data_IF_135484178808
#
_entry.id   IF_135484178808
#
_cell.length_a   1.000
_cell.length_b   1.000
_cell.length_c   1.000
_cell.angle_alpha   90.00
_cell.angle_beta   90.00
_cell.angle_gamma   90.00
#
_symmetry.space_group_name_H-M   'P 1'
#
loop_
_entity.id
_entity.type
_entity.pdbx_description
1 polymer ?
#
# COMPACT_ATOMS: atom_id res chain seq x y z
N UNK A 1 3.52 18.30 22.05
CA UNK A 1 3.64 18.41 21.00
C UNK A 1 3.75 17.58 19.80
N UNK A 2 4.71 16.36 20.04
CA UNK A 2 5.55 15.22 19.57
C UNK A 2 4.44 14.94 19.02
N UNK A 3 3.34 14.43 20.43
CA UNK A 3 2.51 13.08 20.25
C UNK A 3 1.43 13.32 19.73
N UNK A 4 0.62 14.83 19.63
CA UNK A 4 -0.42 15.25 18.61
C UNK A 4 0.36 15.19 17.05
N UNK A 5 1.01 15.33 16.37
CA UNK A 5 1.95 15.18 15.32
C UNK A 5 1.42 13.63 14.70
N UNK A 6 2.33 13.15 15.88
CA UNK A 6 2.49 11.44 15.50
C UNK A 6 1.06 10.93 15.12
N UNK A 7 -0.23 11.05 16.29
CA UNK A 7 -1.78 10.93 15.95
C UNK A 7 -2.17 11.37 14.73
N UNK A 8 -1.80 12.87 14.01
CA UNK A 8 -2.26 13.33 13.09
C UNK A 8 -2.20 12.53 11.70
N UNK A 9 -0.56 11.72 11.83
CA UNK A 9 0.30 10.93 10.48
C UNK A 9 -0.27 9.64 10.77
N UNK A 10 -0.80 8.91 12.13
CA UNK A 10 -1.58 7.67 11.82
C UNK A 10 -3.04 7.63 11.53
N UNK A 11 -3.75 8.82 11.62
CA UNK A 11 -5.30 8.93 10.84
C UNK A 11 -4.83 9.32 10.05
N UNK A 12 -4.48 10.10 9.27
CA UNK A 12 -3.53 9.71 7.91
C UNK A 12 -3.65 8.59 7.46
N UNK A 13 -2.68 8.35 7.49
CA UNK A 13 -2.17 6.08 6.85
C UNK A 13 -3.81 5.67 7.34
N UNK A 14 -4.24 5.63 8.49
CA UNK A 14 -5.35 5.02 8.54
C UNK A 14 -6.36 5.24 7.56
N UNK A 15 -6.57 6.87 7.20
CA UNK A 15 -7.41 7.18 5.74
C UNK A 15 -7.09 6.50 4.57
N UNK A 16 -5.89 6.26 4.51
CA UNK A 16 -5.59 6.00 3.27
C UNK A 16 -5.85 4.71 3.17
N UNK A 17 -5.43 3.90 4.44
CA UNK A 17 -5.65 2.00 3.98
C UNK A 17 -7.20 2.22 4.38
N UNK A 18 -8.34 2.99 4.58
CA UNK A 18 -9.47 2.62 4.59
C UNK A 18 -9.94 2.91 2.98
N UNK A 19 -9.40 3.88 2.20
CA UNK A 19 -9.83 4.52 1.26
C UNK A 19 -9.31 3.45 0.20
N UNK A 20 -7.82 3.02 0.20
CA UNK A 20 -7.32 1.92 -0.68
C UNK A 20 -7.90 0.59 -0.55
N UNK A 21 -8.63 0.16 0.53
CA UNK A 21 -9.71 -1.32 0.57
C UNK A 21 -11.07 -0.90 -0.04
N UNK A 22 -11.23 0.55 0.19
CA UNK A 22 -12.94 0.49 -0.59
C UNK A 22 -12.06 0.56 -2.10
N UNK A 23 -11.62 1.65 -2.51
CA UNK A 23 -11.20 0.97 -4.06
C UNK A 23 -11.27 -0.54 -4.41
N UNK A 24 -9.90 -1.21 -3.84
CA UNK A 24 -10.02 -2.59 -4.18
C UNK A 24 -11.13 -3.28 -3.98
N UNK A 25 -11.97 -3.42 -3.56
CA UNK A 25 -13.52 -4.06 -3.08
C UNK A 25 -14.24 -3.14 -4.22
N UNK A 26 -14.38 -2.28 -4.84
CA UNK A 26 -15.00 -1.72 -5.58
C UNK A 26 -14.37 -2.19 -7.08
N UNK A 27 -13.62 -2.55 -7.38
CA UNK A 27 -12.93 -3.05 -8.15
C UNK A 27 -13.15 -4.30 -8.46
N UNK A 28 -13.36 -5.19 -7.47
CA UNK A 28 -13.60 -6.86 -7.17
C UNK A 28 -14.98 -6.59 -7.59
N UNK A 29 -15.81 -6.18 -7.11
CA UNK A 29 -17.41 -6.36 -7.15
C UNK A 29 -17.27 -6.08 -9.23
N UNK A 30 -16.99 -5.19 -9.33
CA UNK A 30 -17.09 -4.70 -10.83
C UNK A 30 -15.98 -6.26 -11.91
N UNK A 31 -15.48 -6.70 -11.36
CA UNK A 31 -14.87 -8.03 -11.95
C UNK A 31 -15.32 -9.51 -11.59
N UNK A 32 -16.28 -9.32 -10.85
CA UNK A 32 -16.42 -10.70 -10.06
C UNK A 32 -15.12 -11.62 -9.59
N UNK A 33 -14.10 -10.69 -8.66
CA UNK A 33 -13.48 -11.54 -8.14
C UNK A 33 -13.84 -11.41 -7.17
N UNK A 34 -12.80 -12.35 -6.22
CA UNK A 34 -13.11 -12.98 -4.49
C UNK A 34 -11.59 -12.52 -4.32
N UNK A 35 -11.27 -11.48 -3.84
CA UNK A 35 -9.97 -11.26 -3.27
C UNK A 35 -10.33 -10.78 -2.29
N UNK A 36 -9.48 -11.16 -1.17
CA UNK A 36 -9.15 -10.11 0.31
C UNK A 36 -8.90 -9.28 -0.04
N UNK A 37 -9.92 -8.14 -0.08
CA UNK A 37 -9.05 -6.57 0.26
C UNK A 37 -8.45 -5.91 0.94
N UNK A 38 -8.92 -6.98 2.66
CA UNK A 38 -7.92 -6.63 3.54
C UNK A 38 -6.71 -6.56 2.85
N UNK A 39 -6.64 -7.74 2.98
CA UNK A 39 -5.20 -8.35 2.76
C UNK A 39 -4.27 -7.64 1.78
N UNK A 40 -5.16 -7.35 1.16
CA UNK A 40 -4.23 -6.31 -0.24
C UNK A 40 -3.86 -4.77 0.09
N UNK A 41 -4.99 -4.26 0.54
CA UNK A 41 -4.43 -2.93 1.12
C UNK A 41 -3.09 -3.27 2.01
N UNK A 42 -3.49 -4.09 3.64
CA UNK A 42 -2.53 -3.82 4.29
C UNK A 42 -1.13 -4.27 4.25
N UNK A 43 -1.10 -4.92 2.66
CA UNK A 43 0.43 -5.39 2.27
C UNK A 43 1.19 -4.28 1.34
N UNK A 44 0.23 -3.65 0.51
CA UNK A 44 0.16 -2.09 -0.17
C UNK A 44 1.03 -1.19 0.38
N UNK A 45 0.15 -0.84 1.72
CA UNK A 45 0.27 0.02 3.07
C UNK A 45 1.74 0.03 3.47
N UNK A 46 2.08 -1.58 4.02
CA UNK A 46 3.54 -1.63 4.53
C UNK A 46 4.52 -1.61 3.45
N UNK A 47 4.06 -1.65 2.15
CA UNK A 47 5.15 -1.54 0.90
C UNK A 47 5.43 -0.04 1.22
N UNK A 48 4.87 0.82 1.21
CA UNK A 48 4.74 2.44 1.12
C UNK A 48 5.57 2.66 2.20
N UNK A 49 4.94 2.38 3.44
CA UNK A 49 5.59 2.67 4.67
C UNK A 49 7.15 2.24 4.22
N UNK A 50 7.84 0.85 4.46
CA UNK A 50 8.79 0.54 4.20
C UNK A 50 9.42 1.26 2.86
N UNK A 51 9.11 1.76 1.78
CA UNK A 51 9.90 2.98 1.30
C UNK A 51 10.22 3.97 1.34
N UNK A 52 9.03 4.91 2.01
CA UNK A 52 9.32 5.75 3.18
C UNK A 52 10.52 5.57 3.97
N UNK A 53 10.58 4.81 4.55
CA UNK A 53 11.38 4.23 5.97
C UNK A 53 12.51 4.09 5.36
N UNK A 54 12.92 3.19 4.00
CA UNK A 54 14.16 3.56 3.21
C UNK A 54 14.72 4.48 2.69
N UNK A 55 13.37 5.50 2.29
CA UNK A 55 13.87 6.62 1.96
C UNK A 55 14.78 7.83 3.20
N UNK A 56 14.17 7.93 4.51
CA UNK A 56 14.62 8.17 5.23
C UNK A 56 16.43 7.87 5.58
N UNK A 57 15.95 6.55 5.76
CA UNK A 57 16.90 5.75 6.27
C UNK A 57 18.54 5.84 5.31
N UNK A 58 17.91 6.25 3.84
CA UNK A 58 18.72 6.69 2.73
C UNK A 58 19.37 8.53 3.36
N UNK A 59 19.22 8.93 4.46
CA UNK A 59 19.30 10.06 4.38
C UNK A 59 18.77 11.48 3.15
N UNK A 60 17.24 10.55 2.37
CA UNK A 60 16.62 11.50 1.26
C UNK A 60 17.70 11.32 -0.10
N UNK A 61 19.09 9.90 0.02
CA UNK A 61 19.80 10.07 -1.24
C UNK A 61 19.22 9.05 -2.52
N UNK A 62 18.76 7.93 -2.00
CA UNK A 62 18.09 7.30 -2.42
C UNK A 62 16.36 7.60 -2.65
N UNK A 63 15.81 7.24 -4.29
CA UNK A 63 14.70 7.74 -3.90
C UNK A 63 13.37 6.86 -3.72
N UNK A 64 12.37 7.47 -3.23
CA UNK A 64 11.18 6.39 -2.79
C UNK A 64 10.64 5.32 -3.86
N UNK A 65 10.58 6.46 -5.44
CA UNK A 65 9.83 5.87 -6.19
C UNK A 65 10.86 5.24 -7.24
N UNK A 66 12.33 5.16 -6.91
CA UNK A 66 13.51 4.22 -7.93
C UNK A 66 12.75 2.82 -8.04
N UNK A 67 12.69 2.12 -8.79
CA UNK A 67 12.58 1.54 -9.20
C UNK A 67 10.70 0.68 -9.12
N UNK A 68 10.54 1.54 -9.29
CA UNK A 68 8.77 1.42 -9.18
C UNK A 68 8.36 0.92 -9.63
N UNK A 69 8.20 1.22 -11.39
CA UNK A 69 7.50 0.24 -12.12
C UNK A 69 7.54 -0.95 -12.60
N UNK A 70 8.62 -2.09 -12.25
CA UNK A 70 9.14 -3.17 -11.76
C UNK A 70 8.91 -3.61 -10.52
N UNK A 71 8.96 -2.78 -9.78
CA UNK A 71 8.64 -3.66 -8.20
C UNK A 71 6.90 -3.48 -8.29
N UNK A 72 6.31 -2.94 -9.17
CA UNK A 72 4.83 -2.78 -9.04
C UNK A 72 4.02 -3.95 -10.22
N UNK A 73 5.44 -4.12 -10.60
CA UNK A 73 4.47 -5.36 -11.74
C UNK A 73 4.35 -6.73 -11.39
N UNK A 74 5.28 -6.80 -10.81
CA UNK A 74 5.48 -8.30 -9.57
C UNK A 74 4.33 -7.97 -8.39
N UNK A 75 4.60 -7.11 -8.10
CA UNK A 75 3.35 -7.08 -6.69
C UNK A 75 1.95 -7.33 -7.64
N UNK A 76 1.83 -6.85 -8.75
CA UNK A 76 0.61 -6.54 -9.32
C UNK A 76 0.27 -8.17 -9.94
N UNK A 77 1.21 -8.61 -10.45
CA UNK A 77 1.16 -10.12 -10.46
C UNK A 77 1.00 -11.11 -9.38
N UNK A 78 1.54 -10.38 -8.62
CA UNK A 78 1.31 -11.62 -7.65
C UNK A 78 -0.37 -11.27 -6.82
N UNK A 79 -0.56 -10.15 -6.74
CA UNK A 79 -1.95 -9.73 -6.84
C UNK A 79 -3.45 -10.48 -7.16
N UNK A 80 -2.82 -10.48 -8.44
CA UNK A 80 -3.71 -11.31 -9.80
C UNK A 80 -3.88 -12.94 -9.13
N UNK A 81 -2.61 -13.39 -9.07
CA UNK A 81 -2.21 -15.12 -9.33
C UNK A 81 -2.53 -15.29 -7.73
N UNK A 82 -2.66 -14.82 -7.25
CA UNK A 82 -3.76 -15.37 -5.72
C UNK A 82 -4.73 -15.29 -5.62
N UNK A 83 -5.47 -15.14 -6.66
CA UNK A 83 -7.38 -15.17 -7.13
C UNK A 83 -7.49 -16.19 -7.52
N UNK A 84 -6.95 -16.97 -7.98
CA UNK A 84 -7.16 -17.98 -8.33
C UNK A 84 -7.12 -19.61 -7.44
N UNK A 85 -8.07 -19.68 -6.52
CA UNK A 85 -8.23 -20.66 -5.74
C UNK A 85 -9.83 -20.54 -5.48
#
# INVERSE_FOLDING_TARGET
>A
EQQRLRERIAQLFNRLETQLKQTIREWAAAHDHLINANQIATLLMNIIDGRLQAYVRSEFKRSPVEEWPAQWTIIYQSLLEGSCK
#
